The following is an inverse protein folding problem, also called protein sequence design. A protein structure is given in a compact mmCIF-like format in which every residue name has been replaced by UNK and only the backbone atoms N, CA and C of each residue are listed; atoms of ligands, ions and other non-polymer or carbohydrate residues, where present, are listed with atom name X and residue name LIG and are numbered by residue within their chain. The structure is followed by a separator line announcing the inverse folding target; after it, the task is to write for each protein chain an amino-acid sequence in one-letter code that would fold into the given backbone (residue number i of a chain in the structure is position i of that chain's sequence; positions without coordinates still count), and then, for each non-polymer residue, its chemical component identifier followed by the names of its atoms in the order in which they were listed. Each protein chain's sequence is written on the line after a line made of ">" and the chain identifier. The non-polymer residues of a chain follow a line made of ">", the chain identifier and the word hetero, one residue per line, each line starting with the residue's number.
data_IF_474142025362
#
_entry.id   IF_474142025362
#
_cell.length_a   1.000
_cell.length_b   1.000
_cell.length_c   1.000
_cell.angle_alpha   90.00
_cell.angle_beta   90.00
_cell.angle_gamma   90.00
#
_symmetry.space_group_name_H-M   'P 1'
#
loop_
_entity.id
_entity.type
_entity.pdbx_description
1 polymer ?
#
# COMPACT_ATOMS: atom_id res chain seq x y z
N UNK A 1 17.21 13.06 22.88
CA UNK A 1 17.41 12.24 23.20
C UNK A 1 17.35 11.56 22.01
N UNK A 2 18.18 10.91 21.29
CA UNK A 2 17.15 10.25 19.80
C UNK A 2 17.66 8.53 20.99
N UNK A 3 16.79 8.45 20.83
CA UNK A 3 16.39 6.85 21.53
C UNK A 3 17.00 6.17 20.19
N UNK A 4 17.81 5.16 20.28
CA UNK A 4 18.66 4.37 19.40
C UNK A 4 18.20 2.93 19.67
N UNK A 5 17.43 2.46 19.19
CA UNK A 5 16.61 1.55 18.89
C UNK A 5 17.58 0.04 18.24
N UNK A 6 18.58 -0.66 18.73
CA UNK A 6 18.75 -1.49 18.39
C UNK A 6 17.89 -3.40 18.48
N UNK A 7 17.03 -3.20 17.32
CA UNK A 7 16.69 -4.26 16.80
C UNK A 7 17.73 -5.46 15.98
N UNK A 8 17.53 -6.34 16.48
CA UNK A 8 18.40 -7.97 15.56
C UNK A 8 17.35 -7.69 14.05
N UNK A 9 18.57 -7.67 13.22
CA UNK A 9 18.68 -7.87 11.82
C UNK A 9 17.33 -7.72 11.03
N UNK A 10 15.76 -7.40 11.53
CA UNK A 10 15.08 -7.07 10.85
C UNK A 10 14.71 -6.00 9.77
N UNK A 11 14.10 -6.06 8.89
CA UNK A 11 13.59 -5.29 7.76
C UNK A 11 12.76 -4.03 8.64
N UNK A 12 12.79 -3.53 9.01
CA UNK A 12 11.36 -2.07 9.90
C UNK A 12 11.08 -1.69 8.74
N UNK A 13 9.73 -1.26 9.13
CA UNK A 13 8.67 -0.46 8.17
C UNK A 13 8.54 0.81 9.28
N UNK A 14 9.02 1.90 9.07
CA UNK A 14 8.05 2.89 9.59
C UNK A 14 7.02 4.24 8.96
N UNK A 15 5.83 3.51 9.81
CA UNK A 15 4.64 4.51 9.23
C UNK A 15 4.69 5.69 9.52
N UNK A 16 4.84 6.90 9.13
CA UNK A 16 4.49 7.86 9.08
C UNK A 16 3.29 8.75 9.79
N UNK A 17 3.28 8.90 10.48
CA UNK A 17 1.71 9.77 10.60
C UNK A 17 1.77 10.94 9.92
N UNK A 18 2.61 11.97 9.44
CA UNK A 18 2.25 12.74 8.67
C UNK A 18 1.67 12.34 6.93
N UNK A 19 2.28 11.34 6.92
CA UNK A 19 1.71 10.81 5.65
C UNK A 19 0.72 9.80 5.96
N UNK A 20 -0.04 9.03 6.98
CA UNK A 20 -0.95 8.52 7.32
C UNK A 20 -2.36 9.19 7.23
N UNK A 21 -1.99 10.36 8.15
CA UNK A 21 -2.74 11.18 8.24
C UNK A 21 -3.43 11.87 6.98
N UNK A 22 -2.67 12.21 6.18
CA UNK A 22 -3.76 12.81 4.38
C UNK A 22 -4.77 12.05 4.25
N UNK A 23 -5.44 12.31 3.75
CA UNK A 23 -6.79 11.80 2.92
C UNK A 23 -6.98 11.44 1.53
N UNK A 24 -7.30 10.40 1.08
CA UNK A 24 -7.34 9.23 -0.22
C UNK A 24 -8.70 8.69 -0.12
N UNK A 25 -9.01 8.80 -1.46
CA UNK A 25 -10.15 8.74 -1.52
C UNK A 25 -9.97 7.25 -3.14
N UNK A 26 -9.23 6.18 -2.27
CA UNK A 26 -9.38 4.72 -2.74
C UNK A 26 -10.58 3.70 -2.41
N UNK A 27 -11.35 4.29 -1.99
CA UNK A 27 -12.52 4.00 -1.49
C UNK A 27 -13.36 2.85 -2.86
N UNK A 28 -14.03 1.77 -2.54
CA UNK A 28 -14.82 1.58 -4.26
C UNK A 28 -15.55 2.18 -4.71
N UNK A 29 -16.03 3.55 -4.04
CA UNK A 29 -16.85 4.26 -4.70
C UNK A 29 -15.74 5.29 -5.54
N UNK A 30 -14.57 6.13 -4.64
CA UNK A 30 -13.67 7.07 -5.28
C UNK A 30 -12.84 6.40 -6.45
N UNK A 31 -12.82 4.89 -6.78
CA UNK A 31 -12.18 4.14 -7.49
C UNK A 31 -13.07 4.27 -8.68
N UNK A 32 -14.61 4.23 -7.96
CA UNK A 32 -15.95 4.02 -9.44
C UNK A 32 -15.54 5.51 -10.42
N UNK A 33 -15.90 6.41 -9.46
CA UNK A 33 -16.39 7.86 -10.05
C UNK A 33 -15.47 8.64 -10.15
N UNK A 34 -13.87 8.79 -9.31
CA UNK A 34 -12.87 9.50 -9.69
C UNK A 34 -11.53 8.89 -10.54
N UNK A 35 -11.37 7.75 -10.29
CA UNK A 35 -9.87 6.96 -11.03
C UNK A 35 -10.18 6.14 -12.00
N UNK A 36 -11.34 5.82 -11.69
CA UNK A 36 -12.03 4.35 -12.69
C UNK A 36 -11.15 3.36 -12.99
N UNK A 37 -10.30 3.06 -11.31
CA UNK A 37 -9.09 1.95 -11.10
C UNK A 37 -7.92 2.20 -12.08
N UNK A 38 -7.79 3.34 -12.66
CA UNK A 38 -6.34 3.23 -13.68
C UNK A 38 -5.34 3.00 -13.05
N UNK A 39 -4.96 2.75 -12.12
CA UNK A 39 -3.81 1.91 -10.89
C UNK A 39 -3.48 0.45 -11.57
N UNK A 40 -4.52 0.05 -12.31
CA UNK A 40 -4.88 -1.27 -12.38
C UNK A 40 -5.43 -1.63 -14.24
N UNK A 41 -4.89 -0.72 -14.64
CA UNK A 41 -4.45 -0.40 -16.41
C UNK A 41 -2.71 -0.12 -16.68
N UNK A 42 -2.17 -0.96 -17.38
CA UNK A 42 -0.69 -0.59 -18.22
C UNK A 42 -0.10 -1.03 -17.41
N UNK A 43 1.94 -1.49 -17.36
CA UNK A 43 2.59 -1.76 -17.10
C UNK A 43 3.03 -1.10 -15.74
N UNK A 44 2.06 -0.19 -15.49
CA UNK A 44 2.34 0.86 -13.89
C UNK A 44 1.79 0.68 -12.53
N UNK A 45 2.98 -0.11 -11.88
CA UNK A 45 3.08 -0.57 -10.72
C UNK A 45 1.47 0.09 -9.83
N UNK A 46 0.94 -1.06 -9.26
CA UNK A 46 1.30 -2.43 -9.04
C UNK A 46 1.22 -3.09 -10.31
N UNK A 47 2.11 -4.10 -9.97
CA UNK A 47 2.50 -4.96 -11.70
C UNK A 47 1.24 -5.98 -11.31
N UNK A 48 0.51 -5.39 -11.26
CA UNK A 48 -0.97 -6.73 -11.11
C UNK A 48 -1.94 -6.61 -12.41
N UNK A 49 -0.86 -6.69 -13.57
CA UNK A 49 -1.58 -6.60 -15.16
C UNK A 49 -1.48 -8.45 -15.31
N UNK A 50 -2.79 -8.98 -15.62
CA UNK A 50 -2.87 -10.50 -15.87
C UNK A 50 -2.59 -10.99 -17.39
N UNK A 51 -2.84 -11.71 -18.01
CA UNK A 51 -2.30 -11.93 -19.27
C UNK A 51 -2.94 -11.19 -20.22
N UNK A 52 -3.90 -10.38 -19.82
CA UNK A 52 -4.49 -9.62 -21.22
C UNK A 52 -4.36 -8.14 -20.77
N UNK A 53 -3.58 -7.99 -19.86
CA UNK A 53 -3.18 -6.60 -19.33
C UNK A 53 -4.28 -5.83 -18.70
N UNK A 54 -5.06 -6.64 -18.20
CA UNK A 54 -6.67 -6.30 -16.92
C UNK A 54 -6.32 -6.92 -15.69
N UNK A 55 -6.22 -6.33 -14.55
CA UNK A 55 -6.10 -6.33 -12.89
C UNK A 55 -7.03 -8.09 -13.07
N UNK A 56 -6.87 -8.92 -12.37
CA UNK A 56 -8.02 -9.64 -12.12
C UNK A 56 -8.39 -9.54 -11.10
N UNK A 57 -8.16 -8.81 -9.79
CA UNK A 57 -8.76 -8.02 -9.25
C UNK A 57 -9.59 -6.87 -9.03
N UNK A 58 -9.64 -6.52 -10.46
CA UNK A 58 -10.81 -5.47 -10.98
C UNK A 58 -12.02 -5.73 -11.28
N UNK A 59 -12.93 -5.66 -9.94
CA UNK A 59 -14.46 -5.68 -11.04
C UNK A 59 -15.05 -4.67 -10.86
N UNK A 60 -16.16 -4.63 -11.83
CA UNK A 60 -17.46 -3.69 -12.24
C UNK A 60 -17.44 -2.38 -11.04
N UNK A 61 -17.43 -3.00 -10.20
CA UNK A 61 -17.24 -1.99 -9.23
C UNK A 61 -16.06 -1.28 -8.05
N UNK A 62 -14.73 -1.71 -9.07
CA UNK A 62 -13.94 -1.60 -8.47
C UNK A 62 -13.02 -2.73 -7.82
N UNK A 63 -11.57 -2.43 -6.95
CA UNK A 63 -11.08 -3.59 -6.23
C UNK A 63 -11.51 -4.18 -5.26
N UNK A 64 -11.66 -5.74 -5.72
CA UNK A 64 -12.16 -6.97 -5.17
C UNK A 64 -11.41 -7.09 -3.85
N UNK A 65 -12.13 -6.24 -3.05
CA UNK A 65 -10.74 -6.67 -1.42
C UNK A 65 -11.10 -8.06 -0.86
N UNK A 66 -12.08 -9.24 -1.07
CA UNK A 66 -12.42 -10.07 -0.62
C UNK A 66 -10.91 -11.21 -0.67
N UNK A 67 -9.97 -10.95 -1.79
CA UNK A 67 -8.95 -11.58 -2.17
C UNK A 67 -7.99 -11.40 -1.49
N UNK A 68 -7.98 -10.65 -0.78
CA UNK A 68 -6.56 -10.03 -0.18
C UNK A 68 -5.21 -10.77 -0.10
N UNK A 69 -5.30 -12.28 0.21
CA UNK A 69 -4.50 -13.41 0.41
C UNK A 69 -3.49 -12.96 -1.26
N UNK A 70 -4.31 -13.47 -2.17
CA UNK A 70 -3.96 -13.57 -3.44
C UNK A 70 -3.52 -12.12 -3.88
N UNK A 71 -4.06 -11.19 -3.53
CA UNK A 71 -3.43 -9.91 -4.33
C UNK A 71 -1.57 -9.43 -3.83
N UNK A 72 -1.07 -8.61 -4.44
CA UNK A 72 0.46 -8.72 -4.26
C UNK A 72 0.78 -7.93 -2.98
N UNK A 73 1.67 -7.74 -2.31
CA UNK A 73 2.03 -6.88 -1.32
C UNK A 73 1.77 -5.10 -1.57
N UNK A 74 2.33 -4.87 -2.79
CA UNK A 74 3.11 -3.79 -3.84
C UNK A 74 1.35 -3.37 -3.65
N UNK A 75 0.15 -4.25 -4.39
CA UNK A 75 -1.23 -3.60 -4.53
C UNK A 75 -1.55 -3.85 -3.19
N UNK A 76 -2.17 -4.05 -2.14
CA UNK A 76 -2.27 -4.20 -0.91
C UNK A 76 -2.26 -2.70 -0.75
N UNK A 77 -0.29 -2.47 -0.83
CA UNK A 77 0.21 -1.17 -0.32
C UNK A 77 -0.50 0.15 -0.62
N UNK A 78 -0.96 0.17 -2.58
CA UNK A 78 -1.43 0.96 -2.76
C UNK A 78 -2.48 1.88 -2.00
N UNK A 79 -2.13 3.07 -1.73
CA UNK A 79 -1.37 4.60 -2.45
C UNK A 79 0.24 4.55 -1.82
N UNK A 80 0.24 3.82 -0.92
CA UNK A 80 1.24 3.91 -0.33
C UNK A 80 2.48 3.19 -1.26
N UNK A 81 4.08 3.38 -0.56
CA UNK A 81 4.71 2.74 -1.26
C UNK A 81 6.13 3.03 0.04
N UNK A 82 7.01 1.63 0.07
CA UNK A 82 8.27 2.24 0.72
C UNK A 82 9.48 2.67 0.09
N UNK A 83 9.66 3.65 1.01
CA UNK A 83 10.92 4.73 0.11
C UNK A 83 12.48 4.08 0.90
N UNK A 84 13.53 5.06 0.21
CA UNK A 84 14.73 4.11 0.35
C UNK A 84 15.38 4.16 1.84
N UNK A 85 14.10 5.05 2.84
CA UNK A 85 14.43 5.50 4.39
C UNK A 85 13.42 4.09 5.02
N UNK A 86 12.72 3.02 4.47
CA UNK A 86 11.80 2.34 4.97
C UNK A 86 11.02 2.82 5.30
N UNK A 87 10.34 3.67 4.83
CA UNK A 87 9.38 4.76 5.23
C UNK A 87 8.19 4.55 4.41
N UNK A 88 6.87 4.33 4.92
CA UNK A 88 6.01 3.90 4.02
C UNK A 88 4.98 5.36 4.01
N UNK A 89 5.26 5.82 2.55
CA UNK A 89 5.24 7.51 2.37
C UNK A 89 3.75 7.27 1.00
N UNK A 90 2.97 7.80 0.68
CA UNK A 90 2.29 8.16 -0.51
C UNK A 90 2.84 8.09 -1.91
N UNK A 91 2.90 7.41 -2.78
CA UNK A 91 2.80 7.37 -3.99
C UNK A 91 2.96 8.12 -4.98
N UNK A 92 3.98 9.31 -5.84
CA UNK A 92 3.83 10.33 -6.23
C UNK A 92 2.69 10.35 -7.58
N UNK A 93 2.51 8.89 -8.08
CA UNK A 93 1.19 8.99 -8.70
C UNK A 93 -0.36 9.10 -8.06
N UNK A 94 -0.36 9.16 -7.01
CA UNK A 94 -1.52 9.73 -5.94
C UNK A 94 -1.18 11.28 -6.07
N UNK A 95 -0.47 11.64 -5.96
CA UNK A 95 -0.41 13.30 -5.96
C UNK A 95 0.37 14.29 -7.01
N UNK A 96 0.96 14.03 -7.59
CA UNK A 96 1.48 14.93 -8.91
C UNK A 96 0.64 15.07 -10.01
N UNK A 97 0.33 16.25 -10.58
CA UNK A 97 -0.72 16.47 -11.27
C UNK A 97 -0.17 15.58 -12.55
N UNK A 98 -1.98 15.68 -13.91
CA UNK A 98 -2.30 14.89 -14.63
C UNK A 98 -1.98 13.10 -14.51
N UNK A 99 -1.33 12.72 -12.92
CA UNK A 99 -1.55 11.28 -12.30
C UNK A 99 -2.63 10.80 -12.26
N UNK A 100 -2.61 9.45 -12.94
CA UNK A 100 -4.50 8.75 -12.66
C UNK A 100 -5.06 8.80 -11.09
N UNK A 101 -4.45 9.03 -10.19
CA UNK A 101 -5.18 9.11 -8.98
C UNK A 101 -4.76 10.23 -7.90
N UNK A 102 -4.71 11.57 -8.76
CA UNK A 102 -4.69 12.99 -8.79
C UNK A 102 -6.28 13.27 -7.87
N UNK A 103 -7.08 12.96 -8.41
CA UNK A 103 -8.40 13.50 -8.25
C UNK A 103 -8.72 12.23 -6.62
N UNK A 104 -7.88 11.76 -6.33
CA UNK A 104 -8.35 11.07 -5.24
C UNK A 104 -8.06 11.56 -3.86
N UNK A 105 -6.35 12.40 -4.16
CA UNK A 105 -5.73 12.48 -3.43
C UNK A 105 -6.74 13.77 -2.61
N UNK A 106 -6.18 13.88 -1.38
CA UNK A 106 -7.21 15.26 -0.39
C UNK A 106 -8.36 14.97 0.15
N UNK A 107 -9.29 14.11 -0.60
CA UNK A 107 -10.71 13.69 -0.18
C UNK A 107 -10.59 12.60 0.58
N UNK A 108 -11.85 11.84 0.80
CA UNK A 108 -12.21 10.53 1.41
C UNK A 108 -11.63 10.47 2.78
N UNK A 109 -11.51 9.07 3.13
CA UNK A 109 -10.84 9.04 4.76
C UNK A 109 -9.53 9.27 4.60
N UNK A 110 -9.02 8.90 5.71
CA UNK A 110 -7.75 8.87 6.16
C UNK A 110 -6.96 7.92 5.71
N UNK A 111 -5.94 8.13 5.28
CA UNK A 111 -4.93 6.87 4.87
C UNK A 111 -5.55 5.37 5.97
N UNK A 112 -4.80 6.10 6.99
CA UNK A 112 -4.73 4.61 7.90
C UNK A 112 -6.04 4.01 7.98
N UNK A 113 -7.00 4.78 8.00
CA UNK A 113 -8.40 3.96 8.15
C UNK A 113 -8.56 3.34 6.82
N UNK A 114 -8.60 4.06 5.61
CA UNK A 114 -8.85 3.60 4.62
C UNK A 114 -7.47 2.28 4.50
N UNK A 115 -6.64 2.31 4.96
CA UNK A 115 -5.23 1.08 4.68
C UNK A 115 -5.66 -0.36 5.80
N UNK A 116 -6.86 -0.02 6.75
CA UNK A 116 -7.52 -1.23 7.85
C UNK A 116 -7.06 -2.66 7.38
N UNK A 117 -7.93 -2.71 6.40
CA UNK A 117 -7.68 -4.27 6.56
C UNK A 117 -6.52 -4.90 5.54
N UNK A 118 -6.05 -4.02 5.01
CA UNK A 118 -4.40 -3.97 4.70
C UNK A 118 -3.62 -3.97 5.69
N UNK A 119 -3.37 -3.20 6.30
CA UNK A 119 -2.93 -2.99 7.65
C UNK A 119 -2.76 -4.26 8.19
N UNK A 120 -4.22 -4.81 8.90
CA UNK A 120 -4.30 -5.91 9.47
C UNK A 120 -3.68 -6.59 8.84
N UNK A 121 -3.77 -7.44 7.46
CA UNK A 121 -2.93 -8.37 7.07
C UNK A 121 -2.24 -8.73 7.25
N UNK A 122 -1.21 -7.17 6.70
CA UNK A 122 -0.02 -7.22 6.33
C UNK A 122 0.98 -7.37 7.98
N UNK A 123 0.14 -6.86 9.01
CA UNK A 123 0.89 -6.41 9.96
C UNK A 123 0.27 -7.08 11.57
N UNK A 124 -1.09 -7.66 10.87
CA UNK A 124 -1.64 -8.42 12.42
C UNK A 124 -2.85 -7.38 12.51
N UNK A 125 -3.95 -7.80 13.30
CA UNK A 125 -5.26 -6.84 13.73
C UNK A 125 -4.82 -5.89 15.01
N UNK A 126 -3.53 -6.78 16.08
CA UNK A 126 -2.79 -5.81 17.19
C UNK A 126 -2.23 -4.74 16.58
N UNK A 127 -1.48 -5.25 15.81
CA UNK A 127 -0.45 -4.72 15.50
C UNK A 127 -1.05 -3.30 14.64
N UNK A 128 -2.14 -3.03 14.13
CA UNK A 128 -2.96 -2.61 12.80
C UNK A 128 -3.48 -1.55 14.21
N UNK A 129 -4.16 -1.72 15.40
CA UNK A 129 -4.40 -1.13 16.26
C UNK A 129 -3.86 -0.43 16.99
N UNK A 130 -2.53 -0.78 17.26
CA UNK A 130 -1.43 0.04 17.33
C UNK A 130 -0.70 0.89 16.77
N UNK A 131 -0.77 1.22 15.78
CA UNK A 131 -0.59 1.48 14.68
C UNK A 131 -1.20 2.93 14.29
N UNK A 132 -2.67 2.66 14.35
CA UNK A 132 -3.28 3.28 14.69
C UNK A 132 -3.84 4.49 15.46
N UNK A 133 -4.05 4.09 16.49
CA UNK A 133 -3.80 5.19 17.66
C UNK A 133 -2.69 5.67 17.82
N UNK A 134 -1.40 5.09 17.49
CA UNK A 134 -0.29 6.37 17.56
C UNK A 134 -0.28 7.00 16.32
N UNK A 135 -0.43 6.58 15.29
CA UNK A 135 -0.60 7.87 14.16
C UNK A 135 -2.22 8.67 14.10
N UNK A 136 -2.70 8.70 15.06
CA UNK A 136 -4.30 9.36 15.46
C UNK A 136 -3.68 10.39 16.14
N UNK A 137 -2.55 9.94 17.27
CA UNK A 137 -1.66 10.50 18.46
C UNK A 137 -0.58 11.66 17.65
N UNK A 138 -1.01 11.55 16.32
CA UNK A 138 0.63 11.76 15.51
C UNK A 138 1.60 11.34 15.62
N UNK A 139 2.18 10.47 16.02
CA UNK A 139 3.42 9.57 16.36
C UNK A 139 3.98 9.02 14.93
N UNK A 140 5.04 8.38 14.73
CA UNK A 140 5.26 8.12 13.76
C UNK A 140 5.38 6.53 14.29
N UNK A 141 5.07 5.39 14.04
CA UNK A 141 5.44 4.03 14.27
C UNK A 141 6.72 3.29 13.28
N UNK A 142 7.18 1.72 14.39
CA UNK A 142 8.12 1.33 13.79
C UNK A 142 7.28 0.09 13.85
N UNK A 143 7.71 -0.84 12.82
CA UNK A 143 6.95 -2.03 13.47
C UNK A 143 7.76 -2.77 12.02
N UNK A 144 8.49 -4.39 12.88
CA UNK A 144 8.95 -5.34 12.41
C UNK A 144 8.00 -6.51 11.81
N UNK A 145 8.66 -6.35 10.21
CA UNK A 145 7.79 -7.19 9.89
C UNK A 145 7.52 -9.28 9.88
N UNK A 146 6.35 -10.00 9.80
CA UNK A 146 6.55 -11.12 9.53
C UNK A 146 7.92 -11.38 8.26
N UNK A 147 8.42 -12.21 8.92
CA UNK A 147 9.18 -13.14 7.58
C UNK A 147 8.45 -13.53 6.24
N UNK A 148 7.53 -14.07 6.56
CA UNK A 148 6.56 -14.96 5.21
C UNK A 148 6.35 -13.49 4.59
N UNK A 149 5.62 -12.14 4.81
CA UNK A 149 5.29 -10.83 4.21
C UNK A 149 6.32 -10.18 3.93
N UNK A 150 7.58 -10.13 4.56
CA UNK A 150 9.06 -9.72 4.03
C UNK A 150 9.87 -10.28 2.63
N UNK A 151 9.79 -11.66 2.89
CA UNK A 151 10.08 -12.63 1.91
C UNK A 151 9.10 -12.61 0.49
N UNK A 152 7.76 -12.39 0.50
CA UNK A 152 6.79 -12.11 -0.31
C UNK A 152 7.20 -10.73 -1.19
N UNK A 153 6.71 -9.83 -0.26
CA UNK A 153 7.32 -8.23 -0.89
C UNK A 153 8.73 -8.07 -1.83
N UNK A 154 9.99 -8.96 -1.02
CA UNK A 154 11.17 -8.66 -2.14
C UNK A 154 11.00 -9.39 -2.77
N UNK A 155 10.27 -10.76 -2.84
CA UNK A 155 10.37 -11.36 -4.36
C UNK A 155 9.49 -10.45 -5.55
N UNK A 156 8.61 -9.82 -4.94
CA UNK A 156 7.31 -9.09 -5.50
C UNK A 156 8.18 -8.01 -6.27
N UNK A 157 8.92 -7.62 -5.51
CA UNK A 157 9.98 -5.62 -5.82
C UNK A 157 10.93 -6.52 -6.95
N UNK A 158 11.63 -7.58 -7.11
CA UNK A 158 12.80 -8.50 -8.15
C UNK A 158 12.16 -8.26 -8.93
N UNK A 159 10.67 -9.23 -9.11
CA UNK A 159 9.78 -9.32 -10.10
C UNK A 159 9.39 -7.87 -11.22
N UNK A 160 9.69 -6.70 -10.18
CA UNK A 160 9.23 -5.32 -10.94
C UNK A 160 10.18 -4.56 -11.27
N UNK A 161 11.86 -5.17 -10.59
CA UNK A 161 13.03 -4.54 -11.16
C UNK A 161 13.26 -5.23 -12.76
N UNK A 162 12.64 -6.41 -12.97
CA UNK A 162 12.95 -7.12 -13.69
C UNK A 162 11.80 -7.15 -15.23
N UNK A 163 11.07 -6.35 -14.65
CA UNK A 163 9.84 -6.49 -15.78
C UNK A 163 8.83 -7.57 -15.54
N UNK A 164 9.09 -8.35 -15.23
CA UNK A 164 8.27 -9.68 -14.53
C UNK A 164 6.84 -9.17 -14.12
N UNK A 165 6.02 -10.70 -14.20
CA UNK A 165 4.50 -10.63 -13.83
C UNK A 165 4.58 -11.63 -12.69
N UNK A 166 3.61 -10.89 -12.06
CA UNK A 166 3.37 -11.53 -10.19
C UNK A 166 2.82 -13.34 -10.71
N UNK A 167 2.14 -13.69 -11.92
CA UNK A 167 1.93 -14.71 -12.23
C UNK A 167 3.06 -15.51 -12.97
N UNK A 168 4.26 -15.39 -12.80
CA UNK A 168 5.71 -16.25 -13.04
C UNK A 168 5.72 -16.50 -11.74
N UNK A 169 5.37 -16.59 -10.59
CA UNK A 169 5.51 -16.81 -9.00
C UNK A 169 4.84 -18.42 -8.95
#
# INVERSE_FOLDING_TARGET
>A
MKEIYLFDNGAYWKISSKWMLKRFDCTPEGIRTKCRGKCCYGPLWPGCTGKDGKCPFLGENGCKISDITKRPITCLLYPLKLNKNNTLVVHLKGILKNMPCEKCYGSGPLLIDLMGDTFSFIFGPDNFERIRNQVLGGKDEFICLKTSILERYKKERELEKNNKSPEEL
#
